data_IF_583235438293
#
_entry.id   IF_583235438293
#
_cell.length_a   1.000
_cell.length_b   1.000
_cell.length_c   1.000
_cell.angle_alpha   90.00
_cell.angle_beta   90.00
_cell.angle_gamma   90.00
#
_symmetry.space_group_name_H-M   'P 1'
#
loop_
_entity.id
_entity.type
_entity.pdbx_description
1 polymer ?
#
# COMPACT_ATOMS: atom_id res chain seq x y z
N UNK A 1 7.74 4.03 23.04
CA UNK A 1 7.09 4.54 22.04
C UNK A 1 6.80 3.53 21.69
N UNK A 2 5.40 3.39 20.55
CA UNK A 2 5.43 2.54 19.65
C UNK A 2 5.99 3.35 17.91
N UNK A 3 6.56 2.18 17.55
CA UNK A 3 7.08 2.25 16.10
C UNK A 3 6.18 1.28 15.18
N UNK A 4 6.21 1.77 14.19
CA UNK A 4 5.52 0.63 12.95
C UNK A 4 6.80 0.32 12.25
N UNK A 5 7.11 -0.86 11.87
CA UNK A 5 8.05 -2.01 11.53
C UNK A 5 7.44 -2.58 9.92
N UNK A 6 8.27 -2.28 8.97
CA UNK A 6 7.52 -2.41 7.61
C UNK A 6 8.47 -3.37 7.31
N UNK A 7 8.34 -4.50 7.32
CA UNK A 7 9.16 -6.22 7.35
C UNK A 7 9.24 -6.65 5.80
N UNK A 8 10.04 -6.92 4.98
CA UNK A 8 10.07 -7.46 3.80
C UNK A 8 10.49 -8.82 4.50
N UNK A 9 9.96 -9.96 3.50
CA UNK A 9 10.03 -10.97 3.58
C UNK A 9 11.04 -11.97 2.88
N UNK A 10 11.14 -11.87 1.93
CA UNK A 10 12.02 -12.52 0.99
C UNK A 10 13.59 -12.40 0.96
N UNK A 11 14.75 -13.16 1.79
CA UNK A 11 16.09 -12.53 1.56
C UNK A 11 16.24 -11.90 2.85
N UNK A 12 14.61 -11.50 3.57
CA UNK A 12 15.18 -10.48 4.93
C UNK A 12 13.89 -11.84 6.11
N UNK A 13 13.49 -12.12 6.00
CA UNK A 13 12.93 -12.60 7.28
C UNK A 13 13.26 -14.37 6.94
N UNK A 14 12.76 -14.77 5.64
CA UNK A 14 12.85 -16.14 5.17
C UNK A 14 14.11 -16.12 3.62
N UNK A 15 14.58 -16.92 4.05
CA UNK A 15 16.52 -17.08 3.12
C UNK A 15 15.56 -17.47 1.77
N UNK A 16 15.26 -16.99 0.72
CA UNK A 16 13.84 -17.38 -0.66
C UNK A 16 15.12 -17.53 -1.30
N UNK A 17 15.78 -18.69 -2.39
CA UNK A 17 16.23 -19.14 -3.49
C UNK A 17 15.64 -18.65 -4.31
N UNK A 18 15.25 -17.68 -5.09
CA UNK A 18 14.16 -17.19 -6.32
C UNK A 18 14.17 -17.81 -7.14
N UNK A 19 15.56 -17.83 -7.64
CA UNK A 19 16.14 -18.56 -9.24
C UNK A 19 15.93 -20.37 -9.00
N UNK A 20 15.46 -20.71 -7.85
CA UNK A 20 14.68 -21.88 -7.78
C UNK A 20 13.44 -21.96 -7.43
N UNK A 21 12.96 -20.85 -6.73
CA UNK A 21 11.68 -20.76 -5.79
C UNK A 21 10.65 -21.22 -7.27
N UNK A 22 11.26 -19.88 -7.88
CA UNK A 22 9.62 -19.40 -8.88
C UNK A 22 9.56 -20.39 -10.30
N UNK A 23 10.88 -21.17 -10.75
CA UNK A 23 10.02 -21.86 -11.48
C UNK A 23 9.57 -23.56 -10.76
N UNK A 24 10.04 -23.68 -9.81
CA UNK A 24 9.15 -25.04 -9.11
C UNK A 24 7.98 -24.93 -8.71
N UNK A 25 7.31 -23.39 -8.17
CA UNK A 25 6.26 -23.36 -8.19
C UNK A 25 5.81 -23.06 -9.71
N UNK A 26 5.89 -22.50 -10.74
CA UNK A 26 5.40 -22.76 -11.82
C UNK A 26 5.16 -24.25 -12.02
N UNK A 27 5.93 -24.96 -12.16
CA UNK A 27 5.76 -26.39 -12.62
C UNK A 27 4.83 -27.21 -11.20
N UNK A 28 4.68 -26.60 -10.51
CA UNK A 28 3.79 -27.52 -9.18
C UNK A 28 2.62 -26.90 -9.62
N UNK A 29 2.35 -25.30 -9.89
CA UNK A 29 0.90 -25.16 -10.62
C UNK A 29 0.55 -25.38 -11.80
N UNK A 30 1.60 -25.55 -12.67
CA UNK A 30 0.93 -26.11 -13.94
C UNK A 30 0.76 -27.71 -13.70
N UNK A 31 1.53 -28.35 -13.07
CA UNK A 31 1.31 -29.32 -13.17
C UNK A 31 0.16 -30.14 -12.16
N UNK A 32 -0.47 -29.34 -11.02
CA UNK A 32 -1.95 -29.14 -10.32
C UNK A 32 -3.04 -28.89 -11.65
N UNK A 33 -3.15 -28.69 -12.04
CA UNK A 33 -4.18 -27.88 -13.68
C UNK A 33 -3.69 -29.09 -14.69
N UNK A 34 -2.75 -29.41 -15.03
CA UNK A 34 -2.42 -30.24 -16.12
C UNK A 34 -3.96 -31.19 -16.98
N UNK A 35 -4.57 -31.38 -16.70
CA UNK A 35 -5.71 -32.25 -16.60
C UNK A 35 -6.10 -30.92 -16.88
N UNK A 36 -6.62 -29.67 -17.09
CA UNK A 36 -7.95 -28.90 -17.68
C UNK A 36 -6.85 -27.65 -18.34
N UNK A 37 -5.58 -27.36 -18.08
CA UNK A 37 -5.07 -26.73 -19.17
C UNK A 37 -3.61 -26.63 -19.75
N UNK A 38 -3.31 -26.76 -20.67
CA UNK A 38 -2.39 -27.07 -21.39
C UNK A 38 -1.06 -26.11 -20.30
N UNK A 39 0.46 -26.74 -19.73
CA UNK A 39 1.35 -25.82 -19.35
C UNK A 39 1.79 -24.64 -19.64
N UNK A 40 1.49 -24.59 -21.02
CA UNK A 40 2.78 -23.37 -21.92
C UNK A 40 1.28 -22.45 -21.45
N UNK A 41 -0.35 -22.62 -21.88
CA UNK A 41 -1.22 -21.93 -21.75
C UNK A 41 -1.05 -21.21 -20.60
N UNK A 42 -0.82 -22.03 -19.18
CA UNK A 42 -0.84 -21.62 -17.71
C UNK A 42 -0.07 -20.37 -17.75
N UNK A 43 1.36 -20.98 -18.08
CA UNK A 43 2.73 -20.54 -17.77
C UNK A 43 2.28 -18.94 -18.63
N UNK A 44 1.69 -18.88 -20.03
CA UNK A 44 1.96 -17.81 -20.08
C UNK A 44 0.50 -16.61 -19.99
N UNK A 45 -0.71 -17.43 -19.55
CA UNK A 45 -1.76 -16.79 -18.30
C UNK A 45 -0.63 -15.59 -17.23
N UNK A 46 -0.18 -16.82 -16.32
CA UNK A 46 0.16 -16.46 -15.10
C UNK A 46 1.19 -15.46 -15.07
N UNK A 47 2.62 -15.09 -16.43
CA UNK A 47 3.12 -14.47 -16.37
C UNK A 47 2.73 -13.18 -17.24
N UNK A 48 1.85 -12.91 -18.19
CA UNK A 48 0.98 -11.68 -18.38
C UNK A 48 0.00 -11.51 -17.44
N UNK A 49 -0.86 -12.01 -16.12
CA UNK A 49 -1.30 -11.55 -14.93
C UNK A 49 -0.35 -10.73 -14.19
N UNK A 50 1.04 -11.04 -13.92
CA UNK A 50 1.77 -10.74 -12.96
C UNK A 50 2.64 -9.32 -13.52
N UNK A 51 2.56 -9.69 -15.14
CA UNK A 51 3.25 -8.33 -15.55
C UNK A 51 2.27 -7.60 -15.58
N UNK A 52 0.94 -7.54 -14.87
CA UNK A 52 -0.32 -6.58 -15.53
C UNK A 52 -0.36 -5.84 -14.02
N UNK A 53 -0.16 -6.63 -12.90
CA UNK A 53 0.52 -6.56 -11.88
C UNK A 53 1.47 -5.25 -11.51
N UNK A 54 2.28 -5.62 -11.89
CA UNK A 54 3.50 -4.71 -11.72
C UNK A 54 3.23 -3.55 -12.16
N UNK A 55 2.46 -3.20 -13.84
CA UNK A 55 2.33 -2.11 -13.71
C UNK A 55 1.24 -1.09 -13.88
N UNK A 56 0.66 -1.46 -12.40
CA UNK A 56 -0.97 -1.34 -11.90
C UNK A 56 -0.65 -0.03 -11.18
N UNK A 57 -1.12 0.64 -11.75
CA UNK A 57 -0.82 2.39 -10.81
C UNK A 57 -2.66 2.91 -11.28
N UNK A 58 -3.48 1.82 -11.13
CA UNK A 58 -5.04 2.30 -11.21
C UNK A 58 -5.66 1.76 -9.16
N UNK A 59 -5.48 3.11 -8.79
CA UNK A 59 -5.85 2.98 -7.22
C UNK A 59 -7.80 2.43 -6.83
N UNK A 60 -8.01 2.09 -8.10
CA UNK A 60 -9.81 1.38 -8.13
C UNK A 60 -9.74 -0.43 -8.07
N UNK A 61 -8.74 -0.56 -8.30
CA UNK A 61 -8.59 -1.89 -8.48
C UNK A 61 -7.60 -2.70 -7.76
N UNK A 62 -7.71 -3.80 -6.79
CA UNK A 62 -6.74 -4.68 -6.27
C UNK A 62 -5.68 -5.36 -7.13
N UNK A 63 -4.51 -5.76 -6.61
CA UNK A 63 -3.60 -6.60 -7.67
C UNK A 63 -3.76 -7.84 -7.84
N UNK A 64 -5.37 -8.30 -7.07
CA UNK A 64 -6.24 -9.59 -7.41
C UNK A 64 -6.87 -9.50 -8.56
N UNK A 65 -7.50 -8.26 -8.83
CA UNK A 65 -8.27 -7.91 -9.84
C UNK A 65 -8.35 -7.41 -10.82
N UNK A 66 -6.93 -6.96 -10.84
CA UNK A 66 -5.97 -6.81 -12.16
C UNK A 66 -5.40 -8.30 -12.80
N UNK A 67 -4.74 -9.22 -11.64
CA UNK A 67 -4.47 -10.35 -12.03
C UNK A 67 -5.41 -10.66 -12.92
N UNK A 68 -6.72 -11.47 -12.37
CA UNK A 68 -7.94 -12.05 -12.49
C UNK A 68 -8.32 -11.52 -13.97
N UNK A 69 -8.52 -10.29 -13.99
CA UNK A 69 -8.78 -9.99 -15.53
C UNK A 69 -7.68 -10.40 -16.68
N UNK A 70 -6.72 -10.23 -16.43
CA UNK A 70 -5.62 -10.90 -17.37
C UNK A 70 -5.62 -12.61 -18.02
N UNK A 71 -5.27 -13.39 -16.42
CA UNK A 71 -5.75 -14.67 -16.16
C UNK A 71 -6.61 -15.40 -17.09
N UNK A 72 -7.95 -15.18 -16.40
CA UNK A 72 -9.14 -16.35 -16.41
C UNK A 72 -9.59 -16.00 -17.62
N UNK A 73 -9.67 -14.75 -18.34
CA UNK A 73 -9.89 -14.83 -20.05
C UNK A 73 -8.66 -15.47 -20.93
N UNK A 74 -7.77 -15.88 -20.97
CA UNK A 74 -6.66 -16.52 -21.39
C UNK A 74 -6.75 -18.00 -21.61
N UNK A 75 -7.51 -18.46 -20.18
CA UNK A 75 -7.69 -20.04 -20.04
C UNK A 75 -8.70 -20.63 -20.46
N UNK A 76 -9.79 -19.48 -20.75
CA UNK A 76 -10.80 -20.40 -21.64
C UNK A 76 -11.77 -21.18 -20.94
N UNK A 77 -11.48 -21.40 -19.35
CA UNK A 77 -12.30 -22.01 -18.43
C UNK A 77 -13.45 -21.01 -17.80
N UNK A 78 -14.00 -22.09 -16.64
CA UNK A 78 -15.21 -21.56 -15.96
C UNK A 78 -14.67 -20.94 -14.90
N UNK A 79 -14.31 -19.51 -14.37
CA UNK A 79 -13.41 -19.06 -13.33
C UNK A 79 -13.52 -20.07 -11.81
N UNK A 80 -14.98 -20.58 -11.66
CA UNK A 80 -15.54 -21.46 -10.40
C UNK A 80 -14.70 -22.24 -10.16
N UNK A 81 -14.83 -23.10 -11.40
CA UNK A 81 -14.38 -24.88 -11.18
C UNK A 81 -12.37 -24.24 -11.21
N UNK A 82 -12.24 -23.40 -11.93
CA UNK A 82 -10.66 -23.37 -12.05
C UNK A 82 -10.41 -22.98 -10.08
N UNK A 83 -10.45 -21.82 -9.67
CA UNK A 83 -10.40 -21.22 -8.31
C UNK A 83 -10.68 -22.65 -7.79
N UNK A 84 -11.57 -23.42 -7.17
CA UNK A 84 -11.42 -24.41 -6.60
C UNK A 84 -9.83 -25.34 -6.84
N UNK A 85 -9.51 -25.81 -7.86
CA UNK A 85 -8.57 -26.28 -8.52
C UNK A 85 -7.02 -25.16 -7.73
N UNK A 86 -6.89 -24.23 -7.85
CA UNK A 86 -6.19 -23.04 -7.68
C UNK A 86 -5.99 -22.94 -5.47
N UNK A 87 -7.00 -23.09 -5.46
CA UNK A 87 -7.65 -23.25 -3.30
C UNK A 87 -6.78 -24.33 -3.21
N UNK A 88 -6.69 -25.42 -3.93
CA UNK A 88 -6.48 -26.66 -3.04
C UNK A 88 -5.13 -27.19 -3.20
N UNK A 89 -4.00 -26.37 -4.71
CA UNK A 89 -3.01 -26.10 -5.03
C UNK A 89 -2.41 -25.34 -3.44
N UNK A 90 -2.89 -24.58 -3.43
CA UNK A 90 -2.52 -23.34 -2.44
C UNK A 90 -2.48 -23.82 -0.97
N UNK A 91 -3.14 -25.36 -0.71
CA UNK A 91 -3.69 -26.13 0.55
C UNK A 91 -2.78 -27.49 0.81
N UNK A 92 -2.26 -27.78 -0.95
CA UNK A 92 -1.95 -29.47 -1.06
C UNK A 92 -0.50 -29.40 -1.57
N UNK A 93 -0.57 -28.53 -2.53
CA UNK A 93 1.40 -28.61 -3.03
C UNK A 93 1.71 -27.60 -2.69
N UNK A 94 1.60 -25.95 -2.83
CA UNK A 94 2.10 -25.45 -2.13
C UNK A 94 3.04 -25.16 -1.40
N UNK A 95 2.56 -25.99 0.36
CA UNK A 95 3.38 -25.98 1.14
C UNK A 95 4.61 -27.19 1.33
N UNK A 96 4.61 -27.84 0.25
CA UNK A 96 5.80 -28.74 -0.06
C UNK A 96 7.02 -27.95 -0.67
N UNK A 97 6.96 -27.06 -1.41
CA UNK A 97 7.79 -25.23 -1.80
C UNK A 97 8.54 -25.07 -1.05
N UNK A 98 8.02 -25.03 0.32
CA UNK A 98 8.71 -24.73 1.63
C UNK A 98 10.50 -25.39 1.52
N UNK A 99 10.35 -26.34 1.22
CA UNK A 99 11.94 -27.51 1.39
C UNK A 99 12.58 -26.25 0.57
N UNK A 100 12.79 -25.48 -0.09
CA UNK A 100 13.45 -24.50 -0.98
C UNK A 100 13.37 -23.68 -0.38
N UNK A 101 13.40 -23.10 0.86
CA UNK A 101 13.68 -22.09 1.48
C UNK A 101 14.12 -22.54 2.44
N UNK A 102 14.88 -21.58 3.67
CA UNK A 102 15.22 -21.77 5.14
C UNK A 102 14.98 -20.21 5.92
N UNK A 103 14.44 -20.89 6.97
CA UNK A 103 14.25 -19.65 8.01
C UNK A 103 15.49 -19.12 8.55
N UNK A 104 15.27 -17.85 8.74
CA UNK A 104 16.57 -17.13 9.29
C UNK A 104 16.71 -16.64 10.86
N UNK A 105 17.33 -17.38 11.48
CA UNK A 105 17.08 -16.90 13.27
C UNK A 105 16.58 -15.63 13.55
N UNK A 106 17.41 -14.92 12.82
CA UNK A 106 17.55 -13.23 13.60
C UNK A 106 16.19 -13.17 13.32
N UNK A 107 15.35 -13.72 12.32
CA UNK A 107 13.95 -12.87 11.87
C UNK A 107 13.06 -13.04 13.08
N UNK A 108 12.92 -14.26 13.86
CA UNK A 108 11.87 -14.57 14.55
C UNK A 108 12.38 -13.99 15.74
N UNK A 109 13.47 -13.69 16.01
CA UNK A 109 14.44 -12.61 17.39
C UNK A 109 13.90 -11.35 17.23
N UNK A 110 14.03 -10.87 16.02
CA UNK A 110 13.47 -9.24 15.56
C UNK A 110 12.12 -9.49 16.14
N UNK A 111 11.29 -10.48 15.47
CA UNK A 111 9.91 -10.32 15.39
C UNK A 111 9.12 -10.68 16.81
N UNK A 112 10.23 -11.33 17.45
CA UNK A 112 9.50 -11.25 19.60
C UNK A 112 9.78 -10.05 19.82
N UNK A 113 11.31 -10.03 19.72
CA UNK A 113 11.50 -8.35 20.65
C UNK A 113 10.44 -7.45 19.77
N UNK A 114 10.42 -6.95 18.76
CA UNK A 114 9.37 -6.04 18.06
C UNK A 114 8.05 -6.06 19.22
N UNK A 115 7.36 -7.35 18.78
CA UNK A 115 6.27 -7.40 19.89
C UNK A 115 6.15 -7.47 20.97
N UNK A 116 7.37 -7.88 21.77
CA UNK A 116 7.54 -7.29 23.34
C UNK A 116 7.68 -6.35 23.58
N UNK A 117 8.46 -4.92 22.95
CA UNK A 117 8.35 -4.04 23.06
C UNK A 117 6.84 -3.06 22.49
N UNK A 118 5.96 -3.67 22.28
CA UNK A 118 4.39 -3.29 21.74
C UNK A 118 4.91 -2.38 20.58
N UNK A 119 5.32 -2.40 19.55
CA UNK A 119 6.03 -1.87 18.47
C UNK A 119 4.47 -2.83 17.91
N UNK A 120 4.12 -2.06 16.37
CA UNK A 120 3.49 -2.18 15.05
C UNK A 120 4.24 -3.10 14.11
N UNK A 121 3.96 -4.36 13.99
CA UNK A 121 4.83 -5.14 12.86
C UNK A 121 3.69 -5.17 11.44
N UNK A 122 4.19 -5.49 10.42
CA UNK A 122 3.66 -5.24 8.96
C UNK A 122 4.69 -5.98 8.35
N UNK A 123 4.07 -7.10 8.11
CA UNK A 123 5.01 -7.78 6.91
C UNK A 123 4.54 -7.46 5.01
N UNK A 124 5.76 -6.49 4.91
CA UNK A 124 5.51 -5.59 3.58
C UNK A 124 6.10 -6.21 2.51
N UNK A 125 5.85 -7.35 2.00
CA UNK A 125 6.69 -8.53 1.19
C UNK A 125 6.08 -7.92 -0.14
N UNK A 126 6.08 -7.78 -1.42
CA UNK A 126 5.69 -7.84 -2.74
C UNK A 126 4.94 -8.44 -2.89
N UNK A 127 3.49 -7.33 -3.25
CA UNK A 127 2.04 -8.56 -3.15
C UNK A 127 1.74 -8.90 -4.35
N UNK A 128 2.30 -10.31 -5.09
CA UNK A 128 2.18 -11.08 -6.27
C UNK A 128 1.61 -12.13 -5.94
N UNK A 129 1.55 -12.48 -4.21
CA UNK A 129 0.82 -13.85 -4.17
C UNK A 129 -0.12 -13.41 -3.82
N UNK A 130 -1.33 -14.75 -3.39
CA UNK A 130 -2.32 -14.61 -2.86
C UNK A 130 -1.60 -14.79 -1.08
N UNK A 131 -2.64 -13.98 -0.08
CA UNK A 131 -2.31 -14.01 1.21
C UNK A 131 -2.11 -15.43 1.70
N UNK A 132 -2.98 -16.24 1.31
CA UNK A 132 -2.66 -17.97 1.76
C UNK A 132 -1.32 -18.30 1.41
N UNK A 133 -0.58 -18.05 0.20
CA UNK A 133 0.45 -18.26 -0.25
C UNK A 133 1.94 -17.57 0.96
N UNK A 134 1.42 -16.32 1.31
CA UNK A 134 2.52 -15.27 2.02
C UNK A 134 2.09 -16.32 3.32
N UNK A 135 1.11 -16.33 4.26
CA UNK A 135 1.09 -17.36 5.00
C UNK A 135 1.49 -18.50 5.30
N UNK A 136 1.26 -18.93 4.06
CA UNK A 136 2.68 -20.64 4.34
C UNK A 136 4.12 -20.54 4.62
N UNK A 137 4.62 -19.06 3.51
CA UNK A 137 6.10 -18.33 3.61
C UNK A 137 6.17 -17.52 5.23
N UNK A 138 5.84 -17.35 6.12
CA UNK A 138 5.77 -16.99 7.17
C UNK A 138 5.62 -18.18 8.01
N UNK A 139 4.77 -18.73 8.09
CA UNK A 139 5.14 -20.24 8.34
C UNK A 139 6.29 -21.07 8.65
N UNK A 140 7.21 -20.95 7.19
CA UNK A 140 8.08 -20.87 6.75
C UNK A 140 9.10 -20.46 7.66
N UNK A 141 9.00 -19.46 7.72
CA UNK A 141 10.13 -18.47 8.02
C UNK A 141 9.70 -18.47 9.92
N UNK A 142 8.94 -19.16 10.66
CA UNK A 142 8.73 -19.44 11.84
C UNK A 142 8.23 -18.44 12.57
N UNK A 143 7.52 -18.03 11.93
CA UNK A 143 6.32 -16.88 12.09
C UNK A 143 5.32 -16.47 11.72
N UNK A 144 4.39 -17.76 12.06
CA UNK A 144 3.28 -18.30 11.99
C UNK A 144 2.29 -16.98 12.35
N UNK A 145 1.49 -16.80 11.33
CA UNK A 145 0.34 -15.88 11.94
C UNK A 145 -0.53 -16.60 12.89
N UNK A 146 -0.82 -17.12 12.98
CA UNK A 146 -1.43 -17.84 14.36
C UNK A 146 -0.89 -17.12 15.81
N UNK A 147 0.62 -17.22 15.53
CA UNK A 147 1.21 -16.78 16.80
C UNK A 147 1.40 -15.49 16.95
N UNK A 148 1.86 -14.66 15.58
CA UNK A 148 2.11 -13.04 15.68
C UNK A 148 0.51 -12.27 15.02
N UNK A 149 0.51 -11.73 15.80
CA UNK A 149 -0.64 -10.65 15.40
C UNK A 149 -0.35 -9.61 14.30
N UNK A 150 0.39 -9.45 13.25
CA UNK A 150 0.60 -8.53 11.97
C UNK A 150 -0.26 -7.86 12.43
N UNK A 151 -0.32 -6.79 12.49
CA UNK A 151 -1.00 -5.40 11.75
C UNK A 151 -1.65 -5.36 10.13
N UNK A 152 -0.60 -5.93 9.13
CA UNK A 152 -0.87 -6.04 8.35
C UNK A 152 -0.50 -6.92 7.06
N UNK A 153 -0.31 -8.01 6.75
CA UNK A 153 0.49 -8.90 5.82
C UNK A 153 0.18 -8.29 3.92
N UNK A 154 1.10 -7.71 3.56
CA UNK A 154 0.35 -7.38 2.29
C UNK A 154 0.49 -8.55 1.23
N UNK A 155 -0.80 -8.91 0.42
CA UNK A 155 -1.03 -9.68 -0.66
C UNK A 155 -1.62 -9.21 -1.74
N UNK A 156 -2.22 -9.79 -2.75
CA UNK A 156 -2.48 -8.88 -4.02
C UNK A 156 -4.19 -9.09 -3.91
N UNK A 157 -4.73 -9.57 -2.67
CA UNK A 157 -5.97 -9.32 -2.28
C UNK A 157 -6.49 -7.44 -1.73
N UNK A 158 -5.37 -7.38 -0.75
CA UNK A 158 -5.28 -6.32 0.02
C UNK A 158 -4.59 -5.16 -0.56
N UNK A 159 -3.52 -5.24 -1.03
CA UNK A 159 -2.93 -4.01 -2.36
C UNK A 159 -2.85 -3.60 -3.57
N UNK A 160 -3.12 -2.53 -4.13
CA UNK A 160 -3.24 -2.02 -5.44
C UNK A 160 -1.95 -1.64 -6.06
N UNK A 161 -0.93 -1.81 -5.47
CA UNK A 161 0.42 -1.46 -6.01
C UNK A 161 1.29 -2.07 -5.84
N UNK A 162 2.21 -2.39 -6.37
CA UNK A 162 3.53 -3.77 -5.75
C UNK A 162 4.57 -2.53 -5.23
N UNK A 163 5.45 -3.13 -4.92
CA UNK A 163 7.14 -2.33 -4.48
C UNK A 163 7.84 -1.66 -5.15
N UNK A 164 7.48 -2.05 -6.80
CA UNK A 164 7.81 -1.06 -7.69
C UNK A 164 7.83 0.40 -7.45
N UNK A 165 6.38 0.37 -7.44
CA UNK A 165 5.93 1.93 -7.06
C UNK A 165 5.94 2.48 -5.86
N UNK A 166 6.35 3.68 -5.75
CA UNK A 166 6.33 4.55 -4.31
C UNK A 166 4.73 4.89 -3.73
N UNK A 167 3.75 4.19 -4.61
CA UNK A 167 2.39 4.42 -3.77
C UNK A 167 2.44 3.38 -2.71
N UNK A 168 2.71 1.95 -2.91
CA UNK A 168 2.83 1.06 -2.08
C UNK A 168 2.97 1.49 -0.82
N UNK A 169 4.16 2.20 -0.50
CA UNK A 169 4.35 2.30 0.89
C UNK A 169 2.99 3.47 1.80
N UNK A 170 2.25 4.24 1.31
CA UNK A 170 1.66 5.52 2.16
C UNK A 170 0.44 4.35 1.74
N UNK A 171 0.80 3.89 0.57
CA UNK A 171 -1.09 2.54 0.89
C UNK A 171 -1.26 1.71 2.61
N UNK A 172 0.16 0.89 2.45
CA UNK A 172 0.08 0.28 4.04
C UNK A 172 -0.10 1.35 5.03
N UNK A 173 0.38 2.64 5.37
CA UNK A 173 0.09 3.34 6.29
C UNK A 173 -1.29 4.05 6.29
N UNK A 174 -1.68 3.77 5.40
CA UNK A 174 -3.28 4.53 4.86
C UNK A 174 -4.60 3.46 5.47
N UNK A 175 -3.72 2.20 4.95
CA UNK A 175 -4.91 0.95 5.65
C UNK A 175 -3.90 0.76 7.53
N UNK A 176 -3.37 1.22 7.97
CA UNK A 176 -2.93 1.20 9.18
C UNK A 176 -3.81 2.47 9.51
N UNK A 177 -4.52 3.26 9.30
CA UNK A 177 -4.85 4.54 10.14
C UNK A 177 -4.14 5.71 9.83
N UNK A 178 -3.02 5.60 9.26
CA UNK A 178 -1.82 6.50 9.09
C UNK A 178 -1.52 6.95 10.48
N UNK A 179 -0.81 6.00 11.09
CA UNK A 179 -0.24 6.38 12.46
C UNK A 179 1.09 7.54 12.63
N UNK A 180 0.64 8.55 13.76
CA UNK A 180 1.78 9.32 13.59
C UNK A 180 3.02 9.24 14.63
N UNK A 181 2.59 7.83 14.64
CA UNK A 181 4.46 6.93 15.08
C UNK A 181 5.38 6.87 14.00
N UNK A 182 6.78 6.91 14.43
CA UNK A 182 7.30 6.47 13.46
C UNK A 182 7.36 5.12 12.59
N UNK A 183 7.66 4.95 11.27
CA UNK A 183 7.51 3.87 10.69
C UNK A 183 8.91 3.43 10.14
N UNK A 184 9.56 2.64 9.80
CA UNK A 184 10.69 1.93 9.20
C UNK A 184 10.92 1.10 8.53
N UNK A 185 10.82 1.03 7.19
CA UNK A 185 11.19 0.00 6.45
C UNK A 185 12.71 -1.30 6.62
N UNK A 186 12.20 -2.56 6.69
CA UNK A 186 13.61 -3.16 6.86
C UNK A 186 13.74 -4.03 5.94
N UNK A 187 14.09 -4.19 4.75
CA UNK A 187 14.44 -5.46 3.35
C UNK A 187 16.12 -5.12 2.85
N UNK A 188 16.05 -6.13 1.93
CA UNK A 188 17.20 -6.29 1.18
C UNK A 188 17.62 -5.46 -0.12
N UNK A 189 15.88 -5.19 -0.98
CA UNK A 189 16.71 -5.20 -2.13
C UNK A 189 16.35 -3.35 -2.61
N UNK A 190 17.72 -3.16 -2.96
CA UNK A 190 18.08 -1.19 -3.29
C UNK A 190 16.60 -0.61 -4.00
N UNK A 191 16.33 -1.81 -5.18
CA UNK A 191 15.68 -0.94 -6.00
C UNK A 191 13.66 -1.17 -5.57
N UNK A 192 13.72 -1.91 -5.37
CA UNK A 192 12.01 -2.35 -4.57
C UNK A 192 11.92 -1.33 -3.48
N UNK A 193 13.03 -1.75 -2.41
CA UNK A 193 12.55 -1.35 -0.81
C UNK A 193 13.57 -0.06 -0.78
N UNK A 194 14.76 0.22 -0.85
CA UNK A 194 15.45 0.88 -0.39
C UNK A 194 15.31 2.79 -1.58
N UNK A 195 14.82 2.82 -2.48
CA UNK A 195 14.77 3.71 -3.34
C UNK A 195 13.63 4.08 -3.32
N UNK A 196 12.11 3.11 -3.57
CA UNK A 196 10.80 3.42 -3.52
C UNK A 196 10.38 4.28 -1.75
N UNK A 197 11.14 3.16 -0.89
CA UNK A 197 11.20 3.99 0.56
C UNK A 197 11.23 5.39 0.68
N UNK A 198 12.59 5.36 0.41
CA UNK A 198 12.80 6.79 0.52
C UNK A 198 12.45 7.98 -0.11
N UNK A 199 11.62 8.00 -1.50
CA UNK A 199 10.84 8.18 -2.47
C UNK A 199 9.43 8.74 -1.98
N UNK A 200 9.30 7.88 -1.21
CA UNK A 200 7.26 8.01 -0.27
C UNK A 200 7.78 9.02 0.83
N UNK A 201 9.30 9.63 1.19
CA UNK A 201 9.25 9.52 2.77
C UNK A 201 9.65 9.28 3.79
N UNK A 202 9.53 8.00 4.12
CA UNK A 202 9.85 7.13 4.79
C UNK A 202 11.50 6.59 5.23
N UNK A 203 11.96 6.34 6.37
CA UNK A 203 12.89 5.67 7.08
C UNK A 203 13.41 4.19 6.38
N UNK A 204 14.62 3.70 6.37
CA UNK A 204 14.84 2.90 5.76
C UNK A 204 16.01 1.95 6.46
N UNK A 205 16.01 0.63 6.74
CA UNK A 205 17.17 0.45 6.93
C UNK A 205 17.39 -0.99 6.20
N UNK A 206 18.84 -0.59 5.39
CA UNK A 206 19.27 -1.75 4.00
C UNK A 206 19.46 -3.16 5.28
N UNK A 207 19.20 -4.51 4.81
CA UNK A 207 19.75 -5.48 5.44
C UNK A 207 20.36 -5.77 4.56
N UNK A 208 22.01 -6.27 4.69
CA UNK A 208 22.96 -6.96 4.15
C UNK A 208 23.75 -8.34 4.58
N UNK A 209 23.82 -8.83 3.73
CA UNK A 209 23.93 -10.57 3.51
C UNK A 209 25.57 -10.19 3.63
N UNK A 210 26.15 -11.03 4.41
CA UNK A 210 27.48 -11.21 4.47
C UNK A 210 28.42 -11.43 3.12
N UNK A 211 29.34 -10.62 2.70
CA UNK A 211 29.93 -10.85 1.74
C UNK A 211 29.04 -10.49 0.49
N UNK A 212 27.67 -9.78 0.53
CA UNK A 212 27.21 -9.01 -0.57
C UNK A 212 28.33 -7.81 -0.99
N UNK A 213 28.47 -7.66 -2.26
CA UNK A 213 29.22 -6.60 -2.92
C UNK A 213 28.33 -5.79 -3.42
N UNK A 214 27.25 -5.11 -3.23
CA UNK A 214 26.62 -3.79 -3.89
C UNK A 214 26.72 -2.91 -3.33
N UNK A 215 26.79 -1.86 -4.56
CA UNK A 215 27.32 -0.41 -3.97
C UNK A 215 25.81 0.53 -3.71
N UNK A 216 25.21 0.55 -2.89
CA UNK A 216 24.10 1.02 -2.18
C UNK A 216 24.48 2.92 -1.88
N UNK A 217 23.28 3.21 -1.53
CA UNK A 217 23.17 4.83 -1.29
C UNK A 217 24.11 4.20 0.49
N UNK A 218 25.19 5.84 0.20
CA UNK A 218 25.60 5.88 1.23
C UNK A 218 25.92 6.15 2.57
N UNK A 219 24.13 7.12 2.41
CA UNK A 219 23.55 7.26 3.32
C UNK A 219 22.30 6.53 4.53
N UNK A 220 22.21 5.59 3.62
CA UNK A 220 21.10 4.79 4.27
C UNK A 220 21.52 3.55 5.05
N UNK A 221 21.04 3.80 6.49
CA UNK A 221 22.06 2.80 7.42
C UNK A 221 21.42 1.56 6.80
N UNK A 222 22.48 0.50 6.50
CA UNK A 222 22.51 -0.60 6.63
C UNK A 222 23.73 -1.89 7.51
N UNK A 223 23.29 -2.50 7.23
CA UNK A 223 23.88 -4.14 7.69
C UNK A 223 23.27 -5.74 8.10
N UNK A 224 23.62 -6.29 8.71
CA UNK A 224 23.05 -7.84 8.76
C UNK A 224 21.61 -7.49 9.85
N UNK A 225 20.68 -8.57 9.72
CA UNK A 225 19.56 -8.32 10.74
C UNK A 225 19.88 -7.77 11.86
N UNK A 226 20.57 -8.56 12.48
CA UNK A 226 20.74 -8.42 14.31
C UNK A 226 21.31 -6.82 13.88
N UNK A 227 21.91 -6.23 13.22
CA UNK A 227 22.27 -4.73 13.59
C UNK A 227 21.07 -3.73 13.57
N UNK A 228 20.01 -3.95 13.21
CA UNK A 228 18.57 -3.24 12.82
C UNK A 228 18.43 -2.90 14.15
N UNK A 229 18.35 -3.60 15.46
CA UNK A 229 18.32 -3.26 16.73
C UNK A 229 19.26 -2.12 17.60
N UNK A 230 19.94 -2.45 17.30
CA UNK A 230 21.06 -1.31 17.77
C UNK A 230 21.47 -0.06 17.09
N UNK A 231 21.11 -0.03 15.50
CA UNK A 231 20.82 1.11 15.14
C UNK A 231 19.54 1.93 15.02
N UNK A 232 18.29 1.38 15.64
CA UNK A 232 17.04 1.90 15.95
C UNK A 232 17.11 2.47 17.38
N UNK A 233 18.43 1.89 18.21
CA UNK A 233 18.61 1.99 19.72
C UNK A 233 19.19 3.57 20.02
N UNK A 234 20.23 3.78 18.71
CA UNK A 234 20.93 4.51 18.60
C UNK A 234 20.23 6.05 17.62
N UNK A 235 19.22 5.56 17.10
CA UNK A 235 18.71 6.88 16.14
C UNK A 235 17.65 7.30 16.78
N UNK A 236 17.56 8.86 16.37
CA UNK A 236 16.88 10.07 16.70
C UNK A 236 15.39 9.75 16.17
N UNK A 237 14.40 9.24 17.12
CA UNK A 237 12.86 8.25 16.61
C UNK A 237 12.06 10.00 16.29
N UNK A 238 12.57 10.81 16.75
CA UNK A 238 11.90 11.96 15.73
C UNK A 238 12.73 12.26 14.08
N UNK A 239 13.76 11.98 13.94
CA UNK A 239 13.98 11.84 12.56
C UNK A 239 13.57 10.72 11.23
N UNK A 240 12.94 9.59 12.21
CA UNK A 240 12.36 8.40 11.34
C UNK A 240 10.41 8.72 11.43
N UNK A 241 10.35 9.94 11.89
CA UNK A 241 9.24 10.68 11.43
C UNK A 241 8.88 10.39 9.41
N UNK A 242 7.72 9.78 8.82
CA UNK A 242 7.41 9.76 7.99
C UNK A 242 7.15 11.32 6.95
N UNK A 243 7.81 11.59 6.21
CA UNK A 243 8.22 13.02 6.16
C UNK A 243 7.50 13.31 4.49
N UNK A 244 5.72 13.66 4.39
CA UNK A 244 5.56 13.42 2.37
C UNK A 244 5.41 14.56 2.26
N UNK A 245 6.84 15.29 1.52
CA UNK A 245 7.15 16.34 1.48
C UNK A 245 7.44 16.71 -0.24
N UNK A 246 8.38 15.75 -0.67
CA UNK A 246 8.34 15.52 -2.24
C UNK A 246 7.19 15.58 -3.53
N UNK A 247 7.51 16.35 -4.74
CA UNK A 247 6.27 15.78 -5.36
C UNK A 247 6.18 14.15 -5.64
N UNK A 248 7.22 13.26 -5.79
CA UNK A 248 6.94 12.53 -5.82
C UNK A 248 6.23 11.59 -4.90
N UNK A 249 6.47 11.82 -3.51
CA UNK A 249 5.74 11.47 -2.37
C UNK A 249 4.74 11.62 -1.90
N UNK A 250 3.73 12.97 -2.18
CA UNK A 250 2.85 13.77 -2.68
C UNK A 250 1.98 12.87 -3.63
N UNK A 251 2.52 12.58 -4.65
CA UNK A 251 1.90 11.90 -5.49
C UNK A 251 1.21 10.44 -5.08
N UNK A 252 1.94 9.85 -4.70
CA UNK A 252 2.34 8.34 -4.26
C UNK A 252 1.15 8.54 -2.94
N UNK A 253 1.01 9.53 -1.90
CA UNK A 253 -0.05 9.52 -1.17
C UNK A 253 -1.18 10.27 -1.40
N UNK A 254 -1.17 10.57 -2.42
CA UNK A 254 -2.42 11.21 -3.10
C UNK A 254 -3.31 9.59 -3.99
N UNK A 255 -2.43 9.19 -4.47
CA UNK A 255 -2.97 7.75 -5.10
C UNK A 255 -3.00 6.89 -4.72
N UNK A 256 -2.48 6.24 -3.48
CA UNK A 256 -2.81 5.88 -2.28
C UNK A 256 -4.55 5.79 -1.20
N UNK A 257 -4.41 6.78 -1.11
CA UNK A 257 -5.86 7.44 -0.25
C UNK A 257 -7.00 6.48 -1.11
N UNK A 258 -7.68 6.57 -2.23
CA UNK A 258 -8.45 6.23 -2.50
C UNK A 258 -8.30 4.34 -2.76
N UNK A 259 -6.99 3.84 -2.67
CA UNK A 259 -6.39 2.41 -2.97
C UNK A 259 -7.17 1.98 -1.07
N UNK A 260 -6.45 2.88 -0.37
CA UNK A 260 -6.73 1.93 1.06
C UNK A 260 -8.47 2.47 1.38
N UNK A 261 -8.83 3.49 1.25
CA UNK A 261 -10.26 3.01 1.42
C UNK A 261 -10.75 2.61 0.41
N UNK A 262 -10.73 1.94 -0.38
CA UNK A 262 -11.65 0.71 -0.98
C UNK A 262 -11.02 -0.45 -0.33
N UNK A 263 -10.00 -0.51 0.03
CA UNK A 263 -9.55 -2.04 1.34
C UNK A 263 -10.42 -2.13 2.68
N UNK A 264 -10.59 -1.07 3.17
CA UNK A 264 -10.92 -0.52 4.37
C UNK A 264 -12.22 -0.84 4.47
N UNK A 265 -12.58 -0.46 3.54
CA UNK A 265 -14.65 -0.50 3.39
C UNK A 265 -15.02 -1.66 2.70
N UNK A 266 -13.82 -2.62 1.84
CA UNK A 266 -14.64 -3.87 1.18
C UNK A 266 -15.73 -5.00 1.76
N UNK A 267 -15.29 -4.97 2.55
CA UNK A 267 -16.36 -6.24 3.77
C UNK A 267 -16.95 -5.42 4.35
N UNK A 268 -17.12 -3.75 4.85
CA UNK A 268 -18.18 -3.29 5.49
C UNK A 268 -19.85 -3.43 5.64
N UNK A 269 -20.30 -4.27 6.35
CA UNK A 269 -21.89 -3.91 6.38
C UNK A 269 -22.15 -2.59 5.49
N UNK A 270 -23.76 -2.33 5.06
CA UNK A 270 -24.29 -1.25 4.88
C UNK A 270 -24.47 -0.14 6.04
N UNK A 271 -24.53 -1.09 7.13
CA UNK A 271 -24.78 0.00 8.66
C UNK A 271 -23.31 0.73 9.36
N UNK A 272 -22.43 -0.08 8.81
CA UNK A 272 -21.25 0.93 9.01
C UNK A 272 -21.20 1.84 8.74
N UNK A 273 -21.50 2.28 7.49
CA UNK A 273 -21.81 3.72 6.82
C UNK A 273 -21.54 4.48 7.43
N UNK A 274 -22.95 4.73 8.18
CA UNK A 274 -24.09 5.41 9.08
C UNK A 274 -24.16 5.43 10.09
N UNK A 275 -22.71 4.43 10.83
CA UNK A 275 -22.87 4.68 12.25
C UNK A 275 -22.04 5.40 12.70
N UNK A 276 -21.76 6.66 13.49
CA UNK A 276 -21.26 7.87 14.17
C UNK A 276 -20.56 6.97 15.04
N UNK A 277 -18.88 7.40 15.37
CA UNK A 277 -18.21 7.10 16.27
C UNK A 277 -18.88 7.28 18.02
N UNK A 278 -19.02 8.88 17.58
CA UNK A 278 -19.70 9.57 18.46
C UNK A 278 -20.60 10.73 18.03
N UNK A 279 -21.43 11.48 18.69
CA UNK A 279 -22.72 12.18 18.87
C UNK A 279 -22.44 13.02 17.83
N UNK A 280 -21.35 13.71 17.91
CA UNK A 280 -20.47 15.25 16.74
C UNK A 280 -19.92 14.44 15.98
N UNK A 281 -19.37 13.30 16.16
CA UNK A 281 -18.34 13.19 14.92
C UNK A 281 -18.55 12.53 13.57
N UNK A 282 -18.22 12.78 12.37
CA UNK A 282 -18.99 12.14 11.14
C UNK A 282 -18.91 10.19 11.06
N UNK A 283 -20.03 9.95 10.44
CA UNK A 283 -19.78 8.63 10.33
C UNK A 283 -19.01 8.68 8.56
N UNK A 284 -18.76 7.52 8.39
CA UNK A 284 -18.14 6.78 7.29
C UNK A 284 -18.65 7.36 6.28
N UNK A 285 -20.02 7.36 5.90
CA UNK A 285 -20.35 7.88 4.68
C UNK A 285 -20.18 9.56 4.43
N UNK A 286 -19.86 10.06 5.78
CA UNK A 286 -20.22 11.36 5.31
C UNK A 286 -18.68 11.86 5.25
N UNK A 287 -17.49 11.56 6.08
CA UNK A 287 -15.95 11.53 5.24
C UNK A 287 -16.05 11.21 4.11
N UNK A 288 -16.86 10.15 3.19
CA UNK A 288 -16.28 10.06 2.35
C UNK A 288 -17.08 10.74 1.54
N UNK A 289 -18.35 11.22 1.52
CA UNK A 289 -18.98 12.34 0.97
C UNK A 289 -18.41 13.43 0.83
N UNK A 290 -17.55 13.88 1.92
CA UNK A 290 -16.62 15.24 2.13
C UNK A 290 -15.57 15.09 1.37
N UNK A 291 -14.70 13.71 0.96
CA UNK A 291 -13.47 13.75 0.10
C UNK A 291 -13.92 13.78 -1.33
N UNK A 292 -15.07 13.42 -1.40
CA UNK A 292 -15.67 13.18 -3.11
C UNK A 292 -15.82 15.11 -3.30
N UNK A 293 -16.46 15.74 -2.39
CA UNK A 293 -16.61 16.69 -2.86
C UNK A 293 -15.83 17.98 -2.84
N UNK A 294 -15.02 17.85 -2.10
CA UNK A 294 -13.91 18.56 -1.91
C UNK A 294 -12.89 18.26 -3.20
N UNK A 295 -12.35 16.93 -3.42
CA UNK A 295 -11.97 16.92 -4.71
C UNK A 295 -12.22 17.42 -5.19
N UNK A 296 -13.99 17.04 -5.91
CA UNK A 296 -14.57 17.93 -7.31
C UNK A 296 -14.66 19.22 -7.54
N UNK A 297 -14.78 19.61 -6.84
CA UNK A 297 -15.64 21.13 -6.84
C UNK A 297 -14.56 22.17 -5.65
N UNK A 298 -13.08 21.73 -5.50
CA UNK A 298 -12.09 22.49 -4.34
C UNK A 298 -10.48 22.28 -5.15
N UNK A 299 -10.64 21.03 -5.33
CA UNK A 299 -8.74 20.45 -5.48
C UNK A 299 -8.94 20.58 -6.91
N UNK A 300 -9.65 19.80 -7.40
CA UNK A 300 -9.38 19.79 -9.03
C UNK A 300 -9.62 21.22 -9.70
N UNK A 301 -10.33 22.11 -9.51
CA UNK A 301 -10.34 23.42 -10.03
C UNK A 301 -9.64 23.79 -9.79
N UNK A 302 -8.86 23.77 -8.69
CA UNK A 302 -7.36 24.71 -7.94
C UNK A 302 -6.48 24.15 -8.84
N UNK A 303 -6.04 23.10 -9.19
CA UNK A 303 -4.80 22.41 -9.89
C UNK A 303 -4.84 23.07 -10.94
N UNK A 304 -6.20 22.65 -11.89
CA UNK A 304 -6.28 23.45 -13.23
C UNK A 304 -6.39 24.82 -13.49
N UNK A 305 -6.75 25.73 -12.49
CA UNK A 305 -6.47 27.00 -12.24
C UNK A 305 -5.36 27.19 -12.21
N UNK A 306 -3.82 26.60 -10.98
CA UNK A 306 -2.78 26.91 -11.05
C UNK A 306 -1.81 26.50 -12.27
N UNK A 307 -2.27 25.58 -12.66
CA UNK A 307 -1.93 24.60 -14.50
C UNK A 307 -1.99 25.79 -15.52
N UNK A 308 -3.24 26.44 -15.41
CA UNK A 308 -3.40 27.38 -16.38
C UNK A 308 -3.08 28.89 -16.85
N UNK A 309 -3.10 29.42 -15.28
CA UNK A 309 -2.73 30.92 -15.25
C UNK A 309 -1.48 31.20 -14.23
N UNK A 310 -0.70 32.22 -14.47
CA UNK A 310 -0.34 32.80 -13.92
C UNK A 310 -0.23 33.85 -12.66
N UNK A 311 0.38 32.75 -11.09
CA UNK A 311 0.35 32.89 -10.25
C UNK A 311 -1.22 33.48 -9.68
N UNK A 312 -2.32 32.58 -10.13
CA UNK A 312 -3.42 33.02 -9.67
C UNK A 312 -3.60 32.90 -8.40
N UNK A 313 -5.10 33.74 -8.15
CA UNK A 313 -5.51 33.86 -6.65
C UNK A 313 -6.70 32.45 -6.61
N UNK A 314 -6.20 31.68 -4.96
CA UNK A 314 -6.61 30.77 -4.98
C UNK A 314 -8.08 30.73 -3.98
N UNK A 315 -9.31 30.57 -3.94
CA UNK A 315 -9.66 31.08 -2.78
C UNK A 315 -9.93 30.11 -1.87
N UNK A 316 -10.43 30.06 -0.62
CA UNK A 316 -10.24 29.25 0.22
C UNK A 316 -11.76 28.77 0.81
N UNK A 317 -12.18 27.90 0.93
CA UNK A 317 -13.87 27.32 0.79
C UNK A 317 -14.03 26.09 2.01
N UNK A 318 -15.09 27.03 3.04
CA UNK A 318 -15.59 25.83 4.03
C UNK A 318 -16.64 25.23 3.32
N UNK A 319 -15.93 24.24 3.72
CA UNK A 319 -16.38 22.59 3.34
C UNK A 319 -17.15 21.93 4.40
N UNK A 320 -16.84 21.91 5.10
CA UNK A 320 -17.52 21.09 6.35
C UNK A 320 -18.94 21.44 6.42
N UNK A 321 -19.61 22.65 5.86
CA UNK A 321 -21.05 22.30 6.30
C UNK A 321 -21.47 21.82 4.75
N UNK A 322 -21.06 21.32 4.25
CA UNK A 322 -21.77 20.89 2.95
C UNK A 322 -22.46 19.26 3.56
N UNK A 323 -21.43 18.44 5.04
CA UNK A 323 -22.15 17.39 4.44
C UNK A 323 -23.30 17.13 4.94
N UNK A 324 -23.71 18.48 5.82
CA UNK A 324 -25.23 18.46 6.42
C UNK A 324 -25.83 19.07 5.26
N UNK A 325 -25.47 20.02 4.66
CA UNK A 325 -26.78 20.69 3.52
C UNK A 325 -26.68 19.42 2.55
N UNK A 326 -26.03 18.84 2.39
CA UNK A 326 -25.84 17.60 1.19
C UNK A 326 -26.32 16.22 1.85
N UNK A 327 -26.95 16.41 2.91
CA UNK A 327 -27.27 15.03 3.55
C UNK A 327 -26.26 13.67 3.51
N UNK A 328 -25.03 13.84 3.37
CA UNK A 328 -23.94 12.95 3.21
C UNK A 328 -24.62 11.95 3.53
N UNK A 329 -24.76 11.48 5.11
CA UNK A 329 -25.08 10.27 5.74
C UNK A 329 -26.31 9.62 5.00
N UNK A 330 -27.31 9.81 3.93
CA UNK A 330 -27.96 9.41 3.52
C UNK A 330 -27.56 8.69 1.73
N UNK A 331 -26.39 9.00 1.78
CA UNK A 331 -26.46 8.73 0.25
C UNK A 331 -25.36 7.36 0.54
N UNK A 332 -25.40 6.87 -1.10
CA UNK A 332 -25.09 5.60 -1.28
C UNK A 332 -23.14 5.68 -0.91
N UNK A 333 -22.63 5.05 0.30
CA UNK A 333 -21.31 5.19 0.34
C UNK A 333 -20.09 4.53 -1.02
N UNK A 334 -20.74 3.37 -0.74
CA UNK A 334 -20.05 3.01 -1.89
C UNK A 334 -19.59 3.53 -3.64
N UNK A 335 -20.70 4.11 -4.10
CA UNK A 335 -21.40 4.80 -4.82
C UNK A 335 -20.46 6.11 -4.95
N UNK A 336 -20.26 6.76 -3.78
CA UNK A 336 -19.65 7.93 -3.43
C UNK A 336 -18.15 7.66 -3.35
N UNK A 337 -17.47 6.74 -2.56
CA UNK A 337 -16.50 6.26 -2.79
C UNK A 337 -15.70 5.80 -4.23
N UNK A 338 -16.93 5.33 -5.08
CA UNK A 338 -16.49 5.73 -6.51
C UNK A 338 -16.04 6.40 -7.19
N UNK A 339 -17.05 7.31 -6.86
CA UNK A 339 -16.39 8.66 -7.30
C UNK A 339 -16.03 9.81 -7.18
N UNK A 340 -15.30 9.60 -5.85
CA UNK A 340 -14.71 10.07 -5.53
C UNK A 340 -13.08 9.59 -5.89
N UNK A 341 -12.87 8.22 -6.22
CA UNK A 341 -12.00 7.57 -6.51
C UNK A 341 -12.06 8.05 -8.25
N UNK A 342 -12.97 8.40 -8.85
CA UNK A 342 -13.10 8.65 -10.50
C UNK A 342 -12.56 10.10 -10.79
N UNK A 343 -12.84 11.32 -9.64
CA UNK A 343 -12.36 12.32 -9.34
C UNK A 343 -11.24 12.37 -8.81
N UNK A 344 -10.42 11.99 -8.26
CA UNK A 344 -8.82 11.87 -7.74
C UNK A 344 -8.05 10.97 -8.78
N UNK A 345 -8.59 10.07 -9.43
CA UNK A 345 -7.78 9.87 -11.23
C UNK A 345 -7.44 10.69 -11.97
N UNK A 346 -8.91 11.94 -11.97
CA UNK A 346 -8.68 13.21 -13.05
C UNK A 346 -7.67 14.10 -12.34
N UNK A 347 -7.34 14.21 -10.75
CA UNK A 347 -6.01 14.96 -10.37
C UNK A 347 -4.93 14.28 -10.64
N UNK A 348 -4.80 12.81 -10.37
CA UNK A 348 -3.62 11.64 -10.99
C UNK A 348 -3.02 12.36 -12.40
N UNK A 349 -4.17 12.42 -13.01
CA UNK A 349 -3.68 12.30 -14.73
C UNK A 349 -3.23 13.74 -15.23
N UNK A 350 -3.49 14.94 -14.18
CA UNK A 350 -3.20 16.06 -14.53
C UNK A 350 -1.56 16.87 -13.28
N UNK A 351 -1.68 15.60 -12.61
CA UNK A 351 -0.26 15.77 -11.68
C UNK A 351 1.56 15.02 -12.30
N UNK A 352 0.46 13.61 -13.11
CA UNK A 352 1.62 12.88 -13.72
C UNK A 352 2.57 13.35 -14.69
N UNK A 353 3.65 13.09 -14.31
CA UNK A 353 4.81 13.93 -15.24
C UNK A 353 5.23 15.08 -15.19
N UNK A 354 4.41 15.83 -14.44
CA UNK A 354 5.08 17.13 -14.02
C UNK A 354 6.04 17.31 -13.13
N UNK A 355 7.23 18.03 -13.97
CA UNK A 355 8.82 18.50 -13.02
C UNK A 355 8.73 19.84 -12.73
N UNK A 356 9.06 20.43 -13.43
CA UNK A 356 9.04 21.92 -12.97
C UNK A 356 7.66 22.93 -12.57
N UNK A 357 7.00 22.81 -12.92
CA UNK A 357 5.39 22.81 -12.75
C UNK A 357 4.99 22.84 -10.80
N UNK A 358 5.38 21.87 -10.08
CA UNK A 358 5.42 21.66 -9.07
C UNK A 358 6.06 22.84 -8.35
N UNK A 359 6.90 23.93 -8.72
CA UNK A 359 7.07 25.24 -8.06
C UNK A 359 5.91 25.82 -8.61
N UNK A 360 4.96 25.73 -9.54
CA UNK A 360 4.36 26.64 -10.09
C UNK A 360 3.56 27.88 -8.82
N UNK A 361 3.91 29.34 -8.88
CA UNK A 361 3.42 30.04 -8.07
C UNK A 361 1.68 30.26 -8.00
N UNK A 362 1.50 30.53 -6.81
CA UNK A 362 -0.36 30.94 -6.87
C UNK A 362 -0.29 31.84 -5.25
N UNK A 363 -1.40 32.24 -5.51
CA UNK A 363 -1.54 32.99 -3.90
C UNK A 363 -3.14 32.55 -2.98
N UNK A 364 -2.91 32.15 -2.46
CA UNK A 364 -3.60 31.13 -1.29
C UNK A 364 -4.32 32.51 -0.40
N UNK A 365 -5.83 32.52 -0.67
CA UNK A 365 -6.81 32.94 0.33
C UNK A 365 -6.46 33.63 2.04
N UNK A 366 -5.99 31.80 2.54
CA UNK A 366 -5.47 31.42 3.89
C UNK A 366 -3.78 31.40 4.05
N UNK A 367 -3.22 30.98 3.09
CA UNK A 367 -1.76 30.84 3.26
C UNK A 367 -1.07 32.05 2.94
N UNK A 368 -1.71 32.92 1.91
CA UNK A 368 -1.01 33.91 1.44
C UNK A 368 -0.05 33.52 0.70
N UNK A 369 1.21 33.59 -0.59
CA UNK A 369 2.25 33.40 -1.28
C UNK A 369 2.23 31.47 -1.53
N UNK A 370 2.06 30.74 -2.21
CA UNK A 370 2.44 29.04 -2.13
C UNK A 370 2.44 28.60 -3.75
N UNK A 371 2.39 27.80 -3.35
CA UNK A 371 3.10 26.76 -4.93
C UNK A 371 2.06 25.38 -4.94
N UNK A 372 2.40 25.27 -5.95
CA UNK A 372 1.53 24.14 -6.86
C UNK A 372 1.83 22.83 -5.51
N UNK A 373 3.14 22.52 -5.35
CA UNK A 373 3.55 22.01 -4.45
C UNK A 373 2.97 21.92 -3.21
N UNK A 374 3.05 23.07 -2.48
CA UNK A 374 2.41 23.22 -0.89
C UNK A 374 0.67 23.16 -0.85
N UNK A 375 0.16 23.76 -2.09
CA UNK A 375 -0.78 23.11 -2.13
C UNK A 375 -1.78 21.46 -1.77
N UNK A 376 -0.44 20.83 -2.88
CA UNK A 376 -0.48 19.44 -3.04
C UNK A 376 -0.45 18.86 -1.30
N UNK A 377 0.42 19.47 -0.85
CA UNK A 377 0.88 19.11 0.61
C UNK A 377 -0.27 19.23 1.57
N UNK A 378 -1.08 20.52 1.72
CA UNK A 378 -2.04 20.74 2.10
C UNK A 378 -3.26 19.57 1.71
N UNK A 379 -3.55 19.04 0.32
CA UNK A 379 -4.25 18.38 0.22
C UNK A 379 -3.67 16.85 0.84
N UNK A 380 -2.61 16.22 0.33
CA UNK A 380 -2.38 15.08 0.97
C UNK A 380 -2.32 14.85 3.01
N UNK A 381 -2.22 15.79 3.32
CA UNK A 381 -2.13 16.34 5.39
C UNK A 381 -3.88 16.02 5.41
N UNK A 382 -4.99 16.72 4.48
CA UNK A 382 -6.27 16.46 4.39
C UNK A 382 -6.70 14.79 4.39
N UNK A 383 -6.46 14.76 3.69
CA UNK A 383 -6.57 12.78 3.19
C UNK A 383 -6.29 12.26 4.35
N UNK A 384 -4.92 12.21 4.89
CA UNK A 384 -4.37 11.86 6.19
C UNK A 384 -5.02 11.93 6.91
N UNK A 385 -5.49 13.19 7.39
CA UNK A 385 -6.70 13.37 8.45
C UNK A 385 -7.88 12.55 8.61
N UNK A 386 -8.49 12.57 7.20
CA UNK A 386 -9.80 11.92 7.30
C UNK A 386 -9.75 10.46 6.94
N UNK A 387 -8.16 9.84 7.14
CA UNK A 387 -7.92 8.36 6.88
C UNK A 387 -7.87 7.75 8.27
N UNK A 388 -7.46 8.87 9.56
CA UNK A 388 -7.26 9.09 11.03
C UNK A 388 -8.68 8.28 11.41
N UNK A 389 -9.58 9.56 10.95
CA UNK A 389 -11.05 10.02 11.61
C UNK A 389 -11.89 8.65 10.71
N UNK A 390 -11.24 7.90 9.91
CA UNK A 390 -12.14 7.33 9.12
C UNK A 390 -11.91 5.62 10.12
N UNK A 391 -10.67 5.66 10.28
CA UNK A 391 -10.19 4.55 11.12
C UNK A 391 -11.04 4.37 12.42
N UNK A 392 -11.28 5.47 13.19
CA UNK A 392 -12.09 5.73 14.36
C UNK A 392 -13.70 4.87 13.87
N UNK A 393 -13.79 4.97 12.84
CA UNK A 393 -15.48 4.69 12.44
C UNK A 393 -15.32 3.36 12.40
N UNK A 394 -14.18 2.16 11.95
CA UNK A 394 -14.26 1.12 11.71
C UNK A 394 -14.57 0.36 12.78
N UNK A 395 -15.09 -0.76 12.53
CA UNK A 395 -15.51 -2.09 13.57
C UNK A 395 -13.95 -2.56 14.31
N UNK A 396 -13.77 -2.42 15.50
CA UNK A 396 -12.89 -3.48 16.15
C UNK A 396 -12.41 -4.33 16.08
#
# INVERSE_FOLDING_TARGET
MTITLLLDLDDTLLNTNMDAFIPAYFQALSGALADMVAPEVMLQALMGGTKSMLANLDPALTLREVFDAHFFPRLKLDRAVLQVRIDQFYDEVFPKLGSLTTPIPDAVRLVDWAFGEGHRVVIATNPLFPLKAIQHRLRWAGLAPEKYPFALVTSYENMHFTKETVAYYPEMLAQLGWPDDPAVMVGDDIEREVKPTRAAGLPVFWVRKAGQVSEGPADVPQGPLEAFRNWLAKSDLAALKVSITSPQALLASLRSTPAALATLTASLPSQAWTQSPAPSEWCLAEIVCHLRDVEREVNLPRIRKVLAEENPFVIGQETDVWVKERRCAEQDGQQMLTDFTAARKETLALLDGLEAEWSRPARHAIFGPTTLQELMDFVAGHDRAHIQQIWKTLPA
#
